data_IF_871739294482
#
_entry.id   IF_871739294482
#
_cell.length_a   1.000
_cell.length_b   1.000
_cell.length_c   1.000
_cell.angle_alpha   90.00
_cell.angle_beta   90.00
_cell.angle_gamma   90.00
#
_symmetry.space_group_name_H-M   'P 1'
#
loop_
_entity.id
_entity.type
_entity.pdbx_description
1 polymer ?
#
# COMPACT_ATOMS: atom_id res chain seq x y z
N UNK A 1 4.86 -2.60 -31.57
CA UNK A 1 4.50 -2.19 -30.21
C UNK A 1 5.66 -1.12 -29.46
N UNK A 2 5.47 -0.51 -28.98
CA UNK A 2 6.32 0.44 -28.26
C UNK A 2 6.87 -0.08 -27.36
N UNK A 3 7.94 0.46 -26.80
CA UNK A 3 8.45 0.23 -25.40
C UNK A 3 8.74 1.44 -24.60
N UNK A 4 8.19 1.79 -23.21
CA UNK A 4 8.73 2.95 -22.60
C UNK A 4 9.46 2.86 -21.31
N UNK A 5 10.31 3.29 -21.23
CA UNK A 5 11.81 3.33 -20.12
C UNK A 5 11.52 4.51 -19.61
N UNK A 6 11.95 4.21 -18.48
CA UNK A 6 11.94 5.34 -16.77
C UNK A 6 12.74 5.12 -16.46
N UNK A 7 13.47 6.70 -16.37
CA UNK A 7 14.29 6.90 -15.15
C UNK A 7 13.74 7.26 -13.48
N UNK A 8 14.00 6.17 -12.18
CA UNK A 8 12.90 6.93 -11.41
C UNK A 8 14.25 7.48 -10.18
N UNK A 9 14.22 8.44 -9.55
CA UNK A 9 14.84 8.68 -8.49
C UNK A 9 14.24 8.64 -7.34
N UNK A 10 14.33 7.65 -6.32
CA UNK A 10 13.35 7.61 -5.30
C UNK A 10 14.25 8.25 -4.42
N UNK A 11 13.76 9.15 -3.02
CA UNK A 11 14.40 9.52 -1.68
C UNK A 11 14.00 8.03 -1.06
N UNK A 12 15.16 8.22 -0.10
CA UNK A 12 15.18 6.77 1.32
C UNK A 12 13.83 7.35 1.76
N UNK A 13 13.68 8.53 2.31
CA UNK A 13 12.51 8.91 2.95
C UNK A 13 11.21 8.49 2.34
N UNK A 14 11.29 8.70 1.61
CA UNK A 14 10.06 7.89 0.58
C UNK A 14 9.81 6.19 0.88
N UNK A 15 10.56 5.51 0.69
CA UNK A 15 11.10 4.24 0.77
C UNK A 15 10.37 3.76 1.95
N UNK A 16 11.19 4.30 3.28
CA UNK A 16 10.86 4.31 4.88
C UNK A 16 10.56 5.00 5.80
N UNK A 17 10.15 5.77 6.82
CA UNK A 17 10.31 6.40 7.57
C UNK A 17 11.53 6.33 8.67
N UNK A 18 12.01 5.45 9.03
CA UNK A 18 13.37 5.00 9.65
C UNK A 18 14.22 6.26 8.94
N UNK A 19 14.55 6.38 7.73
CA UNK A 19 15.00 7.16 6.50
C UNK A 19 15.07 8.67 7.19
N UNK A 20 13.91 9.42 7.85
CA UNK A 20 13.60 10.43 8.03
C UNK A 20 14.12 10.72 9.23
N UNK A 21 14.61 9.54 10.31
CA UNK A 21 14.70 9.77 11.88
C UNK A 21 16.06 8.90 11.93
N UNK A 22 16.97 8.45 11.14
CA UNK A 22 18.22 7.95 11.41
C UNK A 22 18.94 9.60 11.00
N UNK A 23 20.42 9.75 12.29
CA UNK A 23 21.22 10.54 11.87
C UNK A 23 22.44 10.41 10.83
N UNK A 24 23.44 11.30 11.27
CA UNK A 24 24.30 11.27 11.00
C UNK A 24 25.16 9.99 11.63
N UNK A 25 25.73 9.34 11.40
CA UNK A 25 26.05 8.09 11.70
C UNK A 25 27.73 7.57 11.21
N UNK A 26 28.79 7.15 11.83
CA UNK A 26 30.06 6.96 11.27
C UNK A 26 30.29 5.91 10.48
N UNK A 27 30.42 5.56 9.50
CA UNK A 27 30.53 4.44 8.19
C UNK A 27 29.73 3.52 8.49
N UNK A 28 28.48 3.62 7.90
CA UNK A 28 26.69 3.01 8.12
C UNK A 28 27.16 1.60 6.98
N UNK A 29 26.74 0.37 7.41
CA UNK A 29 26.80 -0.54 7.31
C UNK A 29 25.15 -0.92 6.73
N UNK A 30 24.60 -0.25 6.00
CA UNK A 30 23.14 -0.69 5.69
C UNK A 30 23.27 -1.56 4.78
N UNK A 31 22.67 -2.91 4.85
CA UNK A 31 22.02 -3.80 3.43
C UNK A 31 20.25 -3.31 3.47
N UNK A 32 20.37 -2.99 1.65
CA UNK A 32 19.13 -2.77 1.14
C UNK A 32 18.41 -3.73 0.37
N UNK A 33 17.50 -4.28 0.33
CA UNK A 33 16.79 -5.31 -0.54
C UNK A 33 15.23 -4.62 -0.97
N UNK A 34 15.59 -4.46 -2.26
CA UNK A 34 14.02 -4.27 -2.75
C UNK A 34 13.95 -5.39 -3.59
N UNK A 35 11.96 -5.31 -3.42
CA UNK A 35 11.80 -6.27 -4.04
C UNK A 35 11.09 -5.27 -5.70
N UNK A 36 11.30 -5.34 -6.58
CA UNK A 36 10.07 -4.44 -7.95
C UNK A 36 9.11 -5.25 -8.46
N UNK A 37 8.20 -4.94 -8.80
CA UNK A 37 7.09 -5.30 -9.49
C UNK A 37 7.83 -5.58 -10.78
N UNK A 38 7.58 -7.05 -11.00
CA UNK A 38 8.17 -7.57 -12.33
C UNK A 38 6.73 -8.60 -13.26
N UNK A 39 6.50 -8.32 -14.17
CA UNK A 39 5.65 -9.64 -14.94
C UNK A 39 5.23 -9.27 -16.40
N UNK A 40 3.79 -9.89 -16.47
CA UNK A 40 3.43 -9.40 -17.76
C UNK A 40 2.00 -9.98 -17.81
N UNK A 41 1.17 -9.33 -18.17
CA UNK A 41 -0.61 -9.40 -18.61
C UNK A 41 -0.78 -10.19 -19.80
N UNK A 42 -1.15 -11.30 -20.33
CA UNK A 42 -1.69 -11.55 -21.67
C UNK A 42 -3.48 -11.29 -21.54
N UNK A 43 -3.65 -10.02 -22.71
CA UNK A 43 -4.98 -9.44 -23.02
C UNK A 43 -5.47 -10.25 -24.15
N UNK A 44 -6.76 -10.88 -24.37
CA UNK A 44 -7.76 -11.27 -25.63
C UNK A 44 -8.12 -9.98 -25.76
N UNK A 45 -8.58 -9.75 -27.45
CA UNK A 45 -9.46 -8.80 -27.88
C UNK A 45 -10.22 -9.42 -28.88
N UNK A 46 -11.28 -9.20 -28.84
CA UNK A 46 -12.61 -9.79 -29.49
C UNK A 46 -12.61 -8.81 -31.18
N UNK A 47 -13.73 -9.32 -31.90
CA UNK A 47 -14.29 -8.93 -32.84
C UNK A 47 -14.87 -7.50 -32.54
N UNK A 48 -15.42 -6.97 -31.50
CA UNK A 48 -15.58 -5.70 -31.50
C UNK A 48 -14.65 -4.73 -30.58
N UNK A 49 -13.35 -5.47 -30.67
CA UNK A 49 -12.02 -4.59 -29.64
C UNK A 49 -12.54 -4.52 -28.30
N UNK A 50 -13.16 -5.13 -27.81
CA UNK A 50 -13.19 -5.89 -26.15
C UNK A 50 -12.00 -6.98 -25.41
N UNK A 51 -11.87 -5.96 -24.58
CA UNK A 51 -10.37 -6.59 -24.13
C UNK A 51 -10.66 -7.33 -23.02
N UNK A 52 -10.04 -8.63 -22.76
CA UNK A 52 -10.17 -8.99 -21.42
C UNK A 52 -9.07 -9.83 -21.13
N UNK A 53 -8.75 -9.61 -19.72
CA UNK A 53 -7.65 -10.35 -18.89
C UNK A 53 -7.52 -12.08 -19.41
N UNK A 54 -6.87 -12.13 -19.94
CA UNK A 54 -6.62 -13.71 -19.49
C UNK A 54 -5.23 -14.50 -18.81
N UNK A 55 -4.48 -14.16 -18.28
CA UNK A 55 -3.93 -14.52 -17.33
C UNK A 55 -2.92 -12.76 -16.93
N UNK A 56 -2.10 -12.72 -15.41
CA UNK A 56 -1.64 -12.24 -15.42
C UNK A 56 0.00 -12.84 -14.55
N UNK A 57 1.27 -12.96 -15.17
CA UNK A 57 2.14 -13.89 -14.15
C UNK A 57 3.35 -12.58 -14.02
N UNK A 58 3.44 -12.56 -12.47
CA UNK A 58 4.22 -12.01 -11.73
C UNK A 58 5.48 -12.84 -11.60
N UNK A 59 6.63 -12.35 -11.50
CA UNK A 59 7.88 -13.22 -11.71
C UNK A 59 8.02 -12.41 -10.13
N UNK A 60 8.03 -11.08 -10.04
CA UNK A 60 8.46 -10.51 -8.28
C UNK A 60 7.43 -9.41 -7.91
N UNK A 61 7.31 -9.07 -6.88
CA UNK A 61 5.94 -8.70 -6.34
C UNK A 61 4.63 -8.71 -6.32
N UNK A 62 4.17 -8.43 -6.08
CA UNK A 62 2.68 -8.21 -6.32
C UNK A 62 1.33 -7.92 -7.13
N UNK A 63 2.14 -7.00 -7.84
CA UNK A 63 1.21 -5.96 -8.66
C UNK A 63 0.88 -5.56 -9.72
N UNK A 64 0.28 -5.04 -10.80
CA UNK A 64 0.58 -4.57 -11.99
C UNK A 64 0.35 -3.07 -11.99
N UNK A 65 1.81 -2.77 -11.79
CA UNK A 65 2.13 -1.05 -12.28
C UNK A 65 1.54 -0.25 -13.61
N UNK A 66 1.05 -0.87 -14.07
CA UNK A 66 0.89 -0.25 -15.89
C UNK A 66 -0.96 -0.58 -15.90
N UNK A 67 -1.62 0.46 -16.13
CA UNK A 67 -2.74 0.65 -16.93
C UNK A 67 -2.84 0.56 -18.28
N UNK A 68 -3.48 -0.20 -19.27
CA UNK A 68 -4.01 -0.11 -20.36
C UNK A 68 -5.34 0.46 -20.61
N UNK A 69 -5.73 1.39 -21.70
CA UNK A 69 -6.62 2.02 -22.09
C UNK A 69 -7.53 0.67 -22.87
N UNK A 70 -9.03 1.33 -22.86
CA UNK A 70 -9.40 0.35 -23.83
C UNK A 70 -9.63 0.52 -25.10
N UNK A 71 -9.84 -0.52 -25.75
CA UNK A 71 -8.98 -0.35 -27.63
C UNK A 71 -11.25 0.11 -28.05
N UNK A 72 -12.47 0.02 -26.90
CA UNK A 72 -13.96 0.34 -28.09
C UNK A 72 -13.52 1.63 -28.15
N UNK A 73 -13.98 2.06 -29.64
CA UNK A 73 -14.37 3.35 -29.76
C UNK A 73 -15.22 3.82 -28.72
N UNK A 74 -14.71 5.35 -28.51
CA UNK A 74 -13.63 6.13 -28.87
C UNK A 74 -12.49 6.08 -28.12
N UNK A 75 -12.09 5.00 -27.20
CA UNK A 75 -11.25 5.61 -25.99
C UNK A 75 -9.33 5.29 -27.02
N UNK A 76 -8.40 5.73 -26.34
CA UNK A 76 -7.58 5.81 -26.49
C UNK A 76 -6.41 4.41 -27.37
N UNK A 77 -7.00 3.48 -27.43
CA UNK A 77 -6.07 2.50 -28.13
C UNK A 77 -7.43 2.04 -29.25
N UNK A 78 -8.05 2.49 -29.86
CA UNK A 78 -9.23 1.99 -31.01
C UNK A 78 -8.49 1.98 -31.69
N UNK A 79 -7.52 3.14 -32.44
CA UNK A 79 -7.22 3.03 -33.87
C UNK A 79 -5.64 2.19 -33.60
N UNK A 80 -5.19 1.98 -32.31
CA UNK A 80 -4.19 1.14 -32.48
C UNK A 80 -3.79 -0.07 -31.90
N UNK A 81 -5.18 -0.90 -31.69
CA UNK A 81 -5.56 -1.99 -31.35
C UNK A 81 -6.66 -2.53 -32.20
N UNK A 82 -6.60 -2.79 -33.40
CA UNK A 82 -7.90 -3.06 -34.35
C UNK A 82 -7.96 -4.22 -34.40
N UNK A 83 -9.18 -4.97 -34.73
CA UNK A 83 -9.60 -6.41 -34.65
C UNK A 83 -9.68 -7.13 -33.48
N UNK A 84 -9.27 -8.42 -33.79
CA UNK A 84 -9.54 -9.75 -32.95
C UNK A 84 -7.45 -10.11 -33.02
N UNK A 85 -7.16 -10.52 -31.54
CA UNK A 85 -5.95 -10.87 -31.55
C UNK A 85 -5.66 -11.09 -29.75
N UNK A 86 -4.66 -10.84 -29.55
CA UNK A 86 -3.62 -10.85 -28.22
C UNK A 86 -2.93 -10.02 -28.14
N UNK A 87 -3.24 -9.35 -27.12
CA UNK A 87 -1.44 -8.50 -26.57
C UNK A 87 -1.00 -8.78 -25.30
N UNK A 88 0.14 -8.47 -25.11
CA UNK A 88 1.39 -8.94 -23.95
C UNK A 88 1.94 -7.57 -23.08
N UNK A 89 1.56 -7.33 -22.18
CA UNK A 89 1.79 -6.50 -21.75
C UNK A 89 2.86 -6.51 -20.48
N UNK A 90 4.32 -6.39 -20.96
CA UNK A 90 5.20 -6.46 -19.83
C UNK A 90 6.20 -5.57 -18.70
N UNK A 91 6.22 -5.64 -17.80
CA UNK A 91 6.74 -4.30 -16.71
C UNK A 91 7.84 -5.36 -16.08
N UNK A 92 9.09 -4.64 -16.17
CA UNK A 92 10.31 -4.69 -15.18
C UNK A 92 11.08 -3.52 -14.74
N UNK A 93 11.99 -3.73 -13.62
CA UNK A 93 13.06 -3.14 -13.82
C UNK A 93 14.26 -3.27 -14.07
N UNK A 94 14.95 -2.26 -14.85
CA UNK A 94 16.31 -3.11 -15.75
C UNK A 94 15.24 -3.57 -16.92
N UNK A 95 15.03 -5.01 -17.25
CA UNK A 95 14.79 -6.03 -17.83
C UNK A 95 13.24 -6.45 -17.81
N UNK A 96 12.62 -6.84 -18.52
CA UNK A 96 11.46 -7.66 -18.38
C UNK A 96 11.26 -8.80 -19.30
N UNK A 97 10.26 -9.93 -19.82
CA UNK A 97 9.78 -11.00 -20.06
C UNK A 97 10.24 -10.60 -21.79
N UNK A 98 9.54 -9.33 -22.39
CA UNK A 98 9.72 -8.93 -23.65
C UNK A 98 10.71 -8.27 -24.29
N UNK A 99 11.65 -7.85 -22.85
CA UNK A 99 12.84 -7.13 -23.43
C UNK A 99 13.97 -7.72 -22.33
N UNK A 100 14.56 -8.90 -22.65
CA UNK A 100 15.32 -9.71 -21.64
C UNK A 100 16.72 -9.05 -21.70
N UNK A 101 17.02 -7.63 -22.70
CA UNK A 101 18.52 -7.11 -22.45
C UNK A 101 18.25 -5.72 -22.87
N UNK A 102 19.13 -5.03 -22.12
CA UNK A 102 19.33 -3.27 -21.97
C UNK A 102 19.89 -3.28 -22.93
N UNK A 103 19.57 -2.67 -24.10
CA UNK A 103 20.66 -1.79 -24.78
C UNK A 103 20.97 -0.25 -24.48
N UNK A 104 22.38 0.11 -24.25
CA UNK A 104 22.90 1.21 -23.84
C UNK A 104 22.26 2.40 -24.41
N UNK A 105 21.92 2.51 -25.61
CA UNK A 105 21.27 3.20 -26.64
C UNK A 105 20.23 4.08 -25.96
N UNK A 106 19.50 4.01 -24.94
CA UNK A 106 18.25 4.46 -24.81
C UNK A 106 18.56 5.02 -23.08
N UNK A 107 19.27 4.54 -22.13
CA UNK A 107 19.07 4.90 -20.87
C UNK A 107 20.72 4.33 -20.35
N UNK A 108 21.44 5.58 -19.41
CA UNK A 108 22.85 5.71 -19.21
C UNK A 108 23.43 4.98 -18.27
N UNK A 109 22.98 4.09 -17.61
CA UNK A 109 22.77 3.26 -16.93
C UNK A 109 22.21 1.98 -16.82
N UNK A 110 22.88 0.90 -16.84
CA UNK A 110 22.60 -0.65 -17.00
C UNK A 110 22.00 -1.17 -15.57
N UNK A 111 22.37 -0.08 -14.21
CA UNK A 111 22.19 -0.72 -12.81
C UNK A 111 21.88 0.70 -12.05
N UNK A 112 21.42 0.55 -10.57
CA UNK A 112 20.70 1.04 -9.60
C UNK A 112 22.36 1.69 -9.21
N UNK A 113 22.00 3.12 -8.82
CA UNK A 113 22.88 3.80 -7.93
C UNK A 113 22.31 4.35 -6.75
N UNK A 114 23.32 4.06 -5.89
CA UNK A 114 22.98 5.40 -4.42
C UNK A 114 23.61 5.95 -3.97
N UNK A 115 22.78 7.44 -4.11
CA UNK A 115 23.47 8.66 -3.54
C UNK A 115 23.30 8.62 -2.14
N UNK A 116 24.56 8.96 -1.25
CA UNK A 116 24.51 9.24 0.05
C UNK A 116 25.61 10.48 0.22
N UNK A 117 24.89 11.58 0.74
CA UNK A 117 26.12 12.71 1.01
C UNK A 117 27.28 12.28 2.15
N UNK A 118 28.04 12.66 1.94
CA UNK A 118 29.45 12.51 3.24
C UNK A 118 29.92 13.73 3.37
N UNK A 119 29.61 14.07 4.84
CA UNK A 119 29.67 15.03 5.59
C UNK A 119 30.25 15.23 6.60
N UNK A 120 31.63 16.45 6.25
CA UNK A 120 32.35 16.93 6.80
C UNK A 120 32.40 17.94 7.84
N UNK A 121 32.22 17.55 9.59
CA UNK A 121 31.48 18.05 10.49
C UNK A 121 32.97 19.12 10.84
N UNK A 122 32.38 20.43 10.96
CA UNK A 122 33.00 21.56 11.48
C UNK A 122 33.80 21.32 12.99
N UNK A 123 32.39 20.99 13.69
CA UNK A 123 32.42 20.86 15.24
C UNK A 123 32.23 19.68 15.63
N UNK A 124 32.80 18.22 15.46
CA UNK A 124 32.38 16.78 16.35
C UNK A 124 31.95 16.74 17.84
N UNK A 125 32.19 17.46 18.17
CA UNK A 125 32.05 17.34 20.02
C UNK A 125 30.52 17.10 20.35
N UNK A 126 29.83 17.80 19.97
CA UNK A 126 28.36 17.42 19.90
C UNK A 126 27.39 16.20 19.73
N UNK A 127 28.17 15.28 18.75
CA UNK A 127 27.95 13.82 18.61
C UNK A 127 28.79 13.43 19.61
N UNK A 128 30.00 13.69 19.76
CA UNK A 128 30.71 12.82 20.45
C UNK A 128 30.77 12.87 22.02
N UNK A 129 30.19 14.03 22.36
CA UNK A 129 29.34 13.99 23.80
C UNK A 129 28.11 13.56 24.16
N UNK A 130 27.38 12.89 23.11
CA UNK A 130 25.66 12.14 23.35
C UNK A 130 25.84 11.11 21.90
N UNK A 131 26.44 9.93 21.92
CA UNK A 131 27.17 9.21 20.97
C UNK A 131 25.47 8.47 20.99
N UNK A 132 24.94 8.09 21.59
CA UNK A 132 23.51 6.92 21.80
C UNK A 132 22.40 7.90 21.05
N UNK A 133 21.76 7.55 20.69
CA UNK A 133 20.57 8.11 19.89
C UNK A 133 19.34 7.32 20.07
N UNK A 134 18.49 7.36 20.48
CA UNK A 134 17.31 6.84 20.50
C UNK A 134 16.25 7.46 18.87
N UNK A 135 15.78 6.62 18.39
CA UNK A 135 15.36 6.62 17.13
C UNK A 135 13.68 6.07 17.22
N UNK A 136 12.91 6.51 16.65
CA UNK A 136 10.88 6.42 17.12
C UNK A 136 10.92 6.37 15.50
N UNK A 137 10.33 5.37 15.29
CA UNK A 137 9.28 5.46 13.78
C UNK A 137 8.50 4.44 13.65
N UNK A 138 7.18 5.19 12.94
CA UNK A 138 5.93 4.31 12.76
C UNK A 138 6.46 3.48 11.70
N UNK A 139 6.04 1.74 11.45
CA UNK A 139 6.37 0.98 10.64
C UNK A 139 4.77 0.19 10.77
N UNK A 140 4.70 -0.38 9.35
CA UNK A 140 4.12 -0.99 9.03
C UNK A 140 3.90 -2.44 8.73
N UNK A 141 2.97 -3.00 9.93
CA UNK A 141 2.81 -4.69 9.56
C UNK A 141 1.61 -4.81 8.04
N UNK A 142 1.52 -6.18 7.28
CA UNK A 142 0.23 -5.73 6.27
C UNK A 142 -0.15 -6.97 6.18
N UNK A 143 -1.53 -7.52 6.24
CA UNK A 143 -1.65 -8.53 5.84
C UNK A 143 -2.94 -8.99 5.08
N UNK A 144 -3.02 -9.30 3.80
CA UNK A 144 -4.11 -9.88 2.89
C UNK A 144 -5.17 -11.23 3.22
N UNK A 145 -6.11 -10.49 2.91
CA UNK A 145 -7.65 -11.24 3.24
C UNK A 145 -8.11 -11.76 2.07
N UNK A 146 -8.22 -12.93 1.45
CA UNK A 146 -8.77 -13.73 0.50
C UNK A 146 -10.34 -14.08 1.04
N UNK A 147 -11.59 -13.64 -0.11
CA UNK A 147 -12.34 -14.31 -0.12
C UNK A 147 -13.05 -14.17 1.31
N UNK A 148 -12.98 -13.41 2.12
CA UNK A 148 -13.43 -12.83 3.49
C UNK A 148 -14.78 -12.68 3.49
N UNK A 149 -15.21 -11.69 2.72
CA UNK A 149 -16.13 -10.82 2.14
C UNK A 149 -17.23 -11.02 0.95
N UNK A 150 -17.71 -12.11 0.90
CA UNK A 150 -18.85 -12.38 -0.39
C UNK A 150 -17.67 -12.64 -1.71
N UNK A 151 -18.47 -13.20 -2.05
CA UNK A 151 -17.69 -13.41 -3.40
C UNK A 151 -18.44 -13.06 -4.63
N UNK A 152 -17.43 -12.57 -5.87
CA UNK A 152 -17.88 -12.06 -7.07
C UNK A 152 -18.77 -10.71 -6.87
N UNK A 153 -19.43 -10.54 -8.22
CA UNK A 153 -20.82 -9.71 -8.36
C UNK A 153 -22.12 -10.66 -8.33
N UNK A 154 -22.93 -10.56 -7.12
CA UNK A 154 -23.96 -10.97 -7.14
C UNK A 154 -25.17 -10.08 -6.61
N UNK A 155 -26.24 -9.87 -7.59
CA UNK A 155 -27.28 -9.28 -6.92
C UNK A 155 -28.28 -9.69 -5.56
N UNK A 156 -27.84 -10.61 -5.53
CA UNK A 156 -28.65 -11.54 -4.22
C UNK A 156 -28.10 -11.39 -2.94
N UNK A 157 -26.48 -11.47 -3.24
CA UNK A 157 -25.44 -11.12 -1.98
C UNK A 157 -25.53 -9.64 -1.49
N UNK A 158 -25.90 -9.37 -0.49
CA UNK A 158 -26.01 -8.24 0.74
C UNK A 158 -26.11 -8.52 1.60
N UNK A 159 -24.55 -7.56 2.98
CA UNK A 159 -24.87 -7.76 3.66
C UNK A 159 -23.77 -9.28 4.69
N UNK A 160 -22.85 -9.41 3.75
CA UNK A 160 -21.58 -10.34 4.08
C UNK A 160 -21.03 -9.98 4.98
N UNK A 161 -21.37 -10.49 6.77
CA UNK A 161 -20.72 -10.06 7.87
C UNK A 161 -19.07 -10.91 7.43
N UNK A 162 -17.83 -10.19 7.96
CA UNK A 162 -16.64 -10.56 8.92
C UNK A 162 -16.30 -9.68 9.88
N UNK A 163 -15.36 -11.09 10.06
CA UNK A 163 -14.38 -11.27 11.51
C UNK A 163 -12.75 -11.46 10.85
N UNK A 164 -12.05 -10.49 10.51
CA UNK A 164 -10.56 -11.24 10.35
C UNK A 164 -9.78 -10.80 11.57
N UNK A 165 -9.31 -11.96 11.98
CA UNK A 165 -8.31 -12.19 12.95
C UNK A 165 -6.86 -12.09 12.18
N UNK A 166 -6.32 -11.08 12.95
CA UNK A 166 -4.62 -10.32 12.42
C UNK A 166 -3.87 -12.04 12.98
N UNK A 167 -2.53 -12.68 11.46
CA UNK A 167 -2.00 -13.57 12.54
C UNK A 167 -0.44 -13.12 13.34
N UNK A 168 -0.29 -12.01 12.97
CA UNK A 168 0.42 -11.44 13.73
C UNK A 168 -0.26 -10.45 15.18
N UNK A 169 0.32 -11.03 16.27
CA UNK A 169 0.23 -10.04 17.67
C UNK A 169 1.54 -8.91 17.28
N UNK A 170 0.87 -7.43 17.28
CA UNK A 170 1.69 -6.33 17.05
C UNK A 170 2.07 -5.81 18.27
N UNK A 171 3.08 -5.28 18.96
CA UNK A 171 3.57 -4.08 20.10
C UNK A 171 3.05 -3.09 19.68
N UNK A 172 2.49 -2.23 20.45
CA UNK A 172 2.33 -0.86 20.06
C UNK A 172 1.66 0.13 19.36
N UNK A 173 0.68 -0.84 18.57
CA UNK A 173 0.12 -0.72 17.77
C UNK A 173 -0.98 0.60 17.60
N UNK A 174 -0.54 1.70 16.60
CA UNK A 174 -0.95 2.92 16.85
C UNK A 174 -2.82 3.13 16.25
N UNK A 175 -2.51 2.91 14.79
CA UNK A 175 -3.42 2.56 13.87
C UNK A 175 -3.63 1.32 13.26
N UNK A 176 -5.18 0.74 13.08
CA UNK A 176 -5.17 -0.37 12.37
C UNK A 176 -5.96 0.31 11.05
N UNK A 177 -5.45 0.20 9.68
CA UNK A 177 -6.38 0.43 8.33
C UNK A 177 -6.65 -0.92 7.77
N UNK A 178 -7.87 -0.48 7.31
CA UNK A 178 -8.54 -1.62 6.16
C UNK A 178 -8.82 -0.81 4.67
N UNK A 179 -8.56 -1.87 4.21
CA UNK A 179 -8.60 -0.97 2.67
C UNK A 179 -9.24 -2.61 1.86
N UNK A 180 -10.63 -2.02 1.30
CA UNK A 180 -11.45 -2.68 0.45
C UNK A 180 -10.79 -2.80 -0.93
N UNK A 181 -10.84 -4.10 -1.55
CA UNK A 181 -10.50 -4.57 -3.08
C UNK A 181 -11.46 -4.84 -3.69
N UNK A 182 -12.10 -5.29 -4.84
CA UNK A 182 -13.02 -6.10 -5.33
C UNK A 182 -12.25 -7.14 -5.54
N UNK A 183 -13.19 -7.95 -5.38
CA UNK A 183 -12.69 -9.57 -4.97
C UNK A 183 -12.56 -10.34 -6.86
N UNK A 184 -13.51 -9.90 -7.42
CA UNK A 184 -13.07 -10.10 -9.00
C UNK A 184 -14.07 -8.74 -9.83
N UNK A 185 -13.38 -8.67 -11.25
CA UNK A 185 -13.56 -7.53 -11.95
C UNK A 185 -14.36 -8.71 -13.12
N UNK A 186 -15.32 -7.60 -13.78
CA UNK A 186 -16.21 -8.07 -14.97
C UNK A 186 -15.35 -8.46 -16.14
N UNK A 187 -14.25 -7.74 -16.57
CA UNK A 187 -12.76 -7.50 -17.47
C UNK A 187 -12.31 -8.84 -17.42
N UNK A 188 -12.05 -9.64 -16.16
CA UNK A 188 -11.22 -10.77 -16.99
C UNK A 188 -12.44 -11.87 -17.38
N UNK A 189 -11.37 -12.41 -18.38
CA UNK A 189 -12.01 -13.42 -19.50
C UNK A 189 -11.99 -15.05 -18.55
N UNK A 190 -10.73 -15.08 -18.29
CA UNK A 190 -9.91 -16.62 -17.51
C UNK A 190 -9.27 -16.53 -16.34
N UNK A 191 -8.51 -15.26 -16.05
CA UNK A 191 -7.47 -14.73 -15.04
C UNK A 191 -8.03 -14.88 -13.85
N UNK A 192 -7.50 -15.81 -13.49
CA UNK A 192 -7.84 -15.68 -11.56
C UNK A 192 -6.59 -14.79 -11.25
N UNK A 193 -6.81 -13.93 -11.22
CA UNK A 193 -5.41 -12.90 -10.56
C UNK A 193 -6.63 -11.42 -9.24
N UNK A 194 -5.82 -11.07 -8.66
CA UNK A 194 -6.68 -10.18 -7.49
C UNK A 194 -6.64 -9.17 -8.75
N UNK A 195 -7.41 -7.74 -8.05
CA UNK A 195 -7.80 -6.65 -8.86
C UNK A 195 -6.39 -5.47 -8.96
N UNK A 196 -5.31 -5.53 -8.15
CA UNK A 196 -4.31 -5.00 -8.46
C UNK A 196 -3.25 -5.92 -9.05
N UNK A 197 -3.74 -6.99 -9.86
CA UNK A 197 -3.10 -7.47 -10.42
C UNK A 197 -3.20 -7.26 -12.24
N UNK A 198 -4.61 -6.58 -12.07
CA UNK A 198 -5.06 -6.54 -13.39
C UNK A 198 -4.65 -4.91 -13.95
N UNK A 199 -3.79 -5.30 -15.53
CA UNK A 199 -3.63 -3.98 -16.14
C UNK A 199 -4.71 -2.76 -16.42
N UNK A 200 -5.92 -3.39 -16.17
CA UNK A 200 -7.54 -2.90 -16.14
C UNK A 200 -8.09 -1.71 -14.84
N UNK A 201 -7.56 -2.48 -13.92
CA UNK A 201 -7.70 -1.47 -12.88
C UNK A 201 -6.41 -0.63 -11.85
N UNK A 202 -7.35 0.68 -11.28
CA UNK A 202 -6.32 1.66 -10.87
C UNK A 202 -6.06 1.15 -9.17
N UNK A 203 -6.75 0.57 -8.58
CA UNK A 203 -6.00 -0.48 -7.58
C UNK A 203 -4.57 -0.77 -8.16
N UNK A 204 -3.65 -0.66 -6.77
CA UNK A 204 -3.75 -0.42 -5.58
C UNK A 204 -4.11 1.07 -5.20
N UNK A 205 -3.58 1.96 -6.07
CA UNK A 205 -3.80 3.18 -6.15
C UNK A 205 -5.00 3.83 -5.42
N UNK A 206 -6.15 2.89 -6.13
CA UNK A 206 -7.72 3.20 -5.63
C UNK A 206 -7.74 2.04 -4.69
N UNK A 207 -8.63 2.16 -3.86
CA UNK A 207 -9.91 0.96 -3.60
C UNK A 207 -11.06 0.54 -3.98
N UNK A 208 -11.46 0.07 -3.85
CA UNK A 208 -13.03 -0.43 -4.46
C UNK A 208 -14.21 0.24 -4.33
N UNK A 209 -14.22 1.30 -5.52
CA UNK A 209 -15.32 2.31 -5.65
C UNK A 209 -16.86 1.84 -4.97
N UNK A 210 -17.28 2.90 -4.26
CA UNK A 210 -18.45 2.18 -3.39
C UNK A 210 -18.55 1.46 -2.74
N UNK A 211 -17.41 0.86 -2.41
CA UNK A 211 -17.35 0.32 -1.26
C UNK A 211 -18.35 0.43 0.26
N UNK A 212 -19.01 -0.44 0.94
CA UNK A 212 -20.12 0.25 1.76
C UNK A 212 -20.02 -0.82 2.78
N UNK A 213 -18.79 -0.22 4.31
CA UNK A 213 -18.49 -1.45 5.33
C UNK A 213 -19.98 -0.75 6.24
N UNK A 214 -20.41 -1.77 6.96
CA UNK A 214 -20.92 -1.13 8.40
C UNK A 214 -20.89 -2.02 9.54
N UNK A 215 -21.38 -1.15 10.27
CA UNK A 215 -21.11 -2.05 11.94
C UNK A 215 -19.33 -2.10 12.01
N UNK A 216 -18.45 -1.55 11.70
CA UNK A 216 -17.22 -1.35 11.42
C UNK A 216 -16.72 -1.20 13.38
N UNK A 217 -15.87 -2.38 13.36
CA UNK A 217 -15.17 -2.23 14.73
C UNK A 217 -13.95 -2.99 14.60
N UNK A 218 -12.71 -2.52 15.49
CA UNK A 218 -11.44 -2.72 15.65
C UNK A 218 -11.37 -3.48 17.09
N UNK A 219 -10.74 -4.37 17.33
CA UNK A 219 -10.32 -4.97 19.00
C UNK A 219 -8.62 -5.38 18.93
N UNK A 220 -8.70 -4.75 20.37
CA UNK A 220 -7.33 -4.89 20.57
C UNK A 220 -7.10 -5.67 21.29
N UNK A 221 -6.49 -7.06 21.87
CA UNK A 221 -7.08 -8.11 23.03
C UNK A 221 -8.43 -8.57 23.38
N UNK A 222 -8.83 -7.79 24.34
CA UNK A 222 -10.50 -7.79 25.00
C UNK A 222 -11.07 -6.48 24.71
N UNK A 223 -10.84 -5.55 24.36
CA UNK A 223 -11.29 -4.41 24.18
C UNK A 223 -11.42 -3.91 22.96
N UNK A 224 -12.49 -3.01 22.83
CA UNK A 224 -13.08 -2.54 21.35
C UNK A 224 -12.49 -1.55 21.16
N UNK A 225 -12.16 -0.83 20.29
CA UNK A 225 -12.05 0.88 19.88
C UNK A 225 -12.58 1.45 19.33
N UNK A 226 -14.31 1.38 19.16
CA UNK A 226 -15.70 2.14 19.34
C UNK A 226 -16.36 1.20 20.28
N UNK A 227 -16.79 1.81 21.23
CA UNK A 227 -17.93 1.46 22.09
C UNK A 227 -19.57 0.88 21.34
N UNK A 228 -19.78 1.60 20.62
CA UNK A 228 -20.51 1.17 19.28
C UNK A 228 -19.87 1.12 18.14
N UNK A 229 -20.38 -0.37 17.40
CA UNK A 229 -20.10 -0.22 16.26
C UNK A 229 -21.39 0.73 15.12
N UNK A 230 -20.81 1.44 14.07
CA UNK A 230 -21.23 2.26 13.52
C UNK A 230 -20.61 2.17 11.80
N UNK A 231 -21.81 2.43 11.00
CA UNK A 231 -21.64 2.56 9.69
C UNK A 231 -20.33 3.42 9.32
N UNK A 232 -19.45 3.24 8.62
CA UNK A 232 -18.06 4.33 8.25
C UNK A 232 -18.19 4.95 7.43
N UNK A 233 -18.48 5.82 7.86
CA UNK A 233 -18.73 7.36 6.54
C UNK A 233 -17.14 7.62 6.55
N UNK A 234 -17.41 9.33 5.73
CA UNK A 234 -16.45 10.41 5.43
C UNK A 234 -16.50 10.83 6.53
N UNK A 235 -17.47 11.09 7.94
CA UNK A 235 -17.45 12.36 9.17
C UNK A 235 -16.05 11.29 10.23
N UNK A 236 -16.60 10.39 9.64
CA UNK A 236 -16.05 9.19 11.07
C UNK A 236 -14.31 9.01 10.40
N UNK A 237 -13.86 8.76 9.81
CA UNK A 237 -12.48 8.96 8.75
C UNK A 237 -11.84 10.66 8.76
N UNK A 238 -12.77 11.59 9.00
CA UNK A 238 -12.01 12.58 9.32
C UNK A 238 -11.82 13.00 10.59
N UNK A 239 -12.56 12.59 11.93
CA UNK A 239 -12.55 12.08 12.76
C UNK A 239 -11.34 11.57 13.16
N UNK A 240 -11.65 10.04 12.35
CA UNK A 240 -10.10 9.41 12.91
C UNK A 240 -8.55 10.28 12.39
N UNK A 241 -8.38 10.38 11.13
CA UNK A 241 -7.31 10.96 10.44
C UNK A 241 -6.86 12.44 11.18
N UNK A 242 -8.19 13.33 11.79
CA UNK A 242 -7.53 14.49 12.74
C UNK A 242 -7.04 14.32 13.90
N UNK A 243 -7.13 13.21 14.64
CA UNK A 243 -6.42 13.00 15.65
C UNK A 243 -5.02 12.36 15.19
N UNK A 244 -4.20 12.20 14.15
CA UNK A 244 -3.62 11.05 13.83
C UNK A 244 -2.42 12.28 13.02
N UNK A 245 -3.01 13.36 12.30
CA UNK A 245 -1.98 14.18 11.28
C UNK A 245 -2.82 15.51 11.30
N UNK A 246 -3.85 16.15 11.54
CA UNK A 246 -4.09 17.73 11.77
C UNK A 246 -3.47 18.38 12.63
N UNK A 247 -3.20 19.66 12.23
CA UNK A 247 -2.91 20.63 13.27
C UNK A 247 -3.79 21.05 14.70
N UNK A 248 -3.68 20.72 15.70
CA UNK A 248 -4.16 20.98 16.79
C UNK A 248 -4.93 19.66 16.64
N UNK A 249 -5.30 19.07 16.05
CA UNK A 249 -6.63 18.05 16.37
C UNK A 249 -7.63 18.83 15.26
N UNK A 250 -7.35 18.95 14.45
CA UNK A 250 -8.30 20.24 13.41
C UNK A 250 -9.14 21.34 14.30
N UNK A 251 -9.25 21.24 15.86
CA UNK A 251 -9.33 22.70 16.26
C UNK A 251 -9.38 24.35 15.46
N UNK A 252 -8.55 24.29 13.98
CA UNK A 252 -8.51 25.76 14.11
C UNK A 252 -8.94 25.44 12.23
N UNK A 253 -10.05 26.04 12.06
CA UNK A 253 -10.59 25.79 10.55
C UNK A 253 -9.82 26.48 9.85
N UNK A 254 -9.26 27.34 10.25
CA UNK A 254 -8.32 28.14 9.30
C UNK A 254 -7.18 27.34 8.61
N UNK A 255 -6.47 26.03 9.31
CA UNK A 255 -5.49 25.10 8.91
C UNK A 255 -5.66 24.09 8.65
N UNK A 256 -6.49 23.46 7.87
CA UNK A 256 -7.21 22.47 7.57
C UNK A 256 -5.60 22.16 6.01
N UNK A 257 -5.52 20.80 6.52
CA UNK A 257 -4.33 20.25 5.80
C UNK A 257 -4.97 18.71 5.62
N UNK A 258 -5.75 18.31 4.14
CA UNK A 258 -6.38 17.29 4.22
C UNK A 258 -6.72 17.31 2.42
N UNK A 259 -5.50 16.14 1.89
CA UNK A 259 -5.83 15.90 0.22
C UNK A 259 -7.01 15.09 -0.22
N UNK A 260 -7.75 14.67 0.99
CA UNK A 260 -8.43 14.02 0.31
C UNK A 260 -10.22 14.74 0.56
N UNK A 261 -10.82 14.75 -0.01
CA UNK A 261 -12.07 15.50 0.03
C UNK A 261 -13.27 14.36 -0.12
N UNK A 262 -14.58 14.54 0.47
CA UNK A 262 -15.71 13.50 0.68
C UNK A 262 -15.90 12.92 -0.40
N UNK A 263 -15.61 13.50 -1.74
CA UNK A 263 -16.05 12.51 -2.98
C UNK A 263 -15.19 11.90 -3.32
N UNK A 264 -13.91 12.46 -3.36
CA UNK A 264 -12.60 11.08 -3.45
C UNK A 264 -12.44 10.26 -2.51
N UNK A 265 -12.46 10.38 -1.41
CA UNK A 265 -12.90 9.61 -0.35
C UNK A 265 -14.11 8.40 -1.02
N UNK A 266 -14.99 8.63 -0.96
CA UNK A 266 -16.69 7.95 -1.18
C UNK A 266 -16.13 7.27 -2.47
N UNK A 267 -15.50 7.65 -3.86
CA UNK A 267 -15.72 6.90 -5.01
C UNK A 267 -14.19 6.45 -5.01
N UNK A 268 -12.83 6.82 -4.37
CA UNK A 268 -11.48 6.30 -5.25
C UNK A 268 -10.59 5.85 -3.88
N UNK A 269 -10.87 6.58 -2.49
CA UNK A 269 -10.20 5.95 -1.61
C UNK A 269 -10.94 5.86 0.09
N UNK A 270 -11.46 4.83 -0.62
CA UNK A 270 -12.50 4.58 0.79
C UNK A 270 -11.70 3.44 1.77
N UNK A 271 -11.21 3.83 2.25
CA UNK A 271 -9.93 3.98 3.43
C UNK A 271 -10.63 3.85 4.85
N UNK A 272 -10.74 3.09 5.37
CA UNK A 272 -11.51 2.76 6.80
C UNK A 272 -10.42 2.85 8.12
N UNK A 273 -10.30 3.72 9.16
CA UNK A 273 -9.58 3.58 10.09
C UNK A 273 -9.72 3.95 11.39
N UNK A 274 -9.03 3.05 12.23
CA UNK A 274 -9.31 3.19 13.93
C UNK A 274 -7.82 3.56 14.77
N UNK A 275 -7.96 4.85 15.15
CA UNK A 275 -6.94 4.95 16.43
C UNK A 275 -7.18 3.97 17.67
N UNK A 276 -5.95 3.09 17.86
CA UNK A 276 -5.81 2.16 18.46
C UNK A 276 -4.88 2.23 19.85
N UNK A 277 -4.27 3.40 18.99
CA UNK A 277 -3.40 3.75 20.67
C UNK A 277 -3.20 4.11 21.94
N UNK A 278 -4.89 4.10 22.30
CA UNK A 278 -5.14 4.03 24.05
C UNK A 278 -5.49 2.74 24.26
N UNK A 279 -5.51 1.78 23.54
CA UNK A 279 -6.00 0.15 23.69
C UNK A 279 -4.66 -1.00 24.15
N UNK A 280 -3.22 0.10 23.39
CA UNK A 280 -2.55 -0.66 23.41
C UNK A 280 -1.64 -0.53 24.53
N UNK A 281 -0.79 -1.70 25.43
CA UNK A 281 0.24 -1.63 26.17
C UNK A 281 1.77 -1.75 25.45
N UNK A 282 2.87 -0.76 26.69
CA UNK A 282 4.10 -1.02 25.87
C UNK A 282 4.50 -2.23 26.43
N UNK A 283 5.47 -2.60 25.40
CA UNK A 283 6.08 -3.88 25.57
C UNK A 283 5.37 -5.28 25.05
N UNK A 284 4.18 -5.26 25.28
CA UNK A 284 2.76 -6.55 24.91
C UNK A 284 2.24 -6.31 23.63
N UNK A 285 2.72 -7.74 23.12
CA UNK A 285 2.20 -8.09 22.06
C UNK A 285 0.81 -8.27 22.13
N UNK A 286 0.06 -7.91 21.14
CA UNK A 286 -2.02 -7.44 21.77
C UNK A 286 -2.29 -8.76 19.84
N UNK A 287 -3.37 -9.35 20.27
CA UNK A 287 -4.13 -9.31 18.87
C UNK A 287 -5.07 -8.99 18.74
N UNK A 288 -4.93 -8.61 17.48
CA UNK A 288 -5.59 -7.67 16.48
C UNK A 288 -6.97 -8.73 15.89
N UNK A 289 -8.45 -7.87 15.99
CA UNK A 289 -9.66 -8.50 15.17
C UNK A 289 -10.06 -6.96 14.37
N UNK A 290 -10.63 -7.36 13.31
CA UNK A 290 -11.89 -6.13 12.88
C UNK A 290 -12.65 -6.91 12.09
N UNK A 291 -14.05 -6.23 12.57
CA UNK A 291 -15.07 -6.73 11.92
C UNK A 291 -16.08 -5.61 11.49
N UNK A 292 -16.97 -6.18 10.62
CA UNK A 292 -17.87 -5.57 9.89
C UNK A 292 -18.60 -6.54 9.21
N UNK A 293 -19.60 -5.50 8.25
CA UNK A 293 -20.34 -6.19 7.47
C UNK A 293 -20.74 -5.24 5.77
N UNK A 294 -19.84 -5.87 4.79
CA UNK A 294 -19.94 -5.75 3.69
C UNK A 294 -21.37 -5.66 3.21
N UNK A 295 -21.70 -4.34 2.89
CA UNK A 295 -23.52 -4.14 2.37
C UNK A 295 -23.62 -3.90 0.63
N UNK A 296 -22.06 -4.18 0.64
CA UNK A 296 -22.60 -4.08 -1.40
C UNK A 296 -22.91 -5.17 -1.79
N UNK A 297 -22.86 -5.63 -3.33
CA UNK A 297 -23.68 -6.72 -4.00
C UNK A 297 -21.76 -7.45 -4.52
N UNK A 298 -21.18 -6.44 -4.59
CA UNK A 298 -19.38 -7.10 -4.86
C UNK A 298 -19.25 -7.79 -3.31
N UNK A 299 -18.24 -8.71 -3.80
CA UNK A 299 -17.42 -9.66 -2.57
C UNK A 299 -16.00 -8.77 -2.95
N UNK A 300 -15.69 -8.67 -1.53
CA UNK A 300 -14.17 -7.68 -1.27
C UNK A 300 -13.02 -8.77 -0.73
N UNK A 301 -12.27 -8.56 -0.78
CA UNK A 301 -11.00 -8.83 -0.50
C UNK A 301 -9.98 -6.93 0.44
N UNK A 302 -9.68 -8.09 1.20
CA UNK A 302 -9.10 -6.78 2.60
C UNK A 302 -7.84 -6.83 2.24
N UNK A 303 -6.94 -5.66 2.44
CA UNK A 303 -6.03 -5.29 2.74
C UNK A 303 -5.67 -4.62 4.22
N UNK A 304 -5.57 -5.71 5.31
CA UNK A 304 -5.28 -4.79 6.58
C UNK A 304 -3.55 -4.29 7.30
N UNK A 305 -3.49 -2.78 7.45
CA UNK A 305 -2.36 -2.56 7.67
C UNK A 305 -2.35 -1.80 9.29
N UNK A 306 -1.53 -2.44 9.58
CA UNK A 306 -1.41 -2.15 11.19
C UNK A 306 -0.24 -1.12 10.91
N UNK A 307 -0.20 -0.13 11.57
CA UNK A 307 1.16 1.13 12.15
C UNK A 307 0.88 0.90 13.33
N UNK A 308 2.33 0.48 13.93
CA UNK A 308 3.20 0.34 15.48
C UNK A 308 4.03 1.35 15.28
N UNK A 309 4.45 2.01 16.26
CA UNK A 309 5.94 2.36 16.92
C UNK A 309 6.45 1.32 17.40
N UNK A 310 8.00 1.60 16.76
CA UNK A 310 8.78 0.81 16.54
C UNK A 310 10.37 1.90 17.09
N UNK A 311 11.30 1.43 18.20
CA UNK A 311 12.16 2.22 19.04
C UNK A 311 13.46 1.22 18.35
N UNK A 312 14.51 2.19 18.05
CA UNK A 312 15.60 1.76 17.62
C UNK A 312 16.90 2.86 18.45
N UNK A 313 17.92 1.57 19.09
CA UNK A 313 18.82 2.91 19.74
C UNK A 313 20.04 2.43 19.14
N UNK A 314 21.16 3.30 18.31
CA UNK A 314 22.09 3.12 18.13
C UNK A 314 23.30 3.59 18.54
N UNK A 315 24.58 3.55 18.32
CA UNK A 315 25.64 4.69 18.40
C UNK A 315 26.00 5.15 17.24
N UNK A 316 26.14 6.59 17.22
CA UNK A 316 26.60 7.22 16.18
C UNK A 316 28.18 6.88 15.80
N UNK A 317 28.85 6.59 16.83
CA UNK A 317 30.22 6.38 16.58
C UNK A 317 30.87 5.38 15.68
N UNK A 318 30.00 4.06 16.86
CA UNK A 318 30.36 2.78 16.91
C UNK A 318 29.66 2.15 15.90
N UNK A 319 28.14 2.98 15.31
CA UNK A 319 26.94 1.73 14.69
C UNK A 319 26.16 0.74 15.29
N UNK A 320 26.97 0.43 16.69
CA UNK A 320 26.66 -0.68 17.08
C UNK A 320 25.39 -0.19 17.51
N UNK A 321 23.92 -1.53 17.39
CA UNK A 321 22.62 -0.62 17.48
C UNK A 321 22.23 -1.75 18.74
N UNK A 322 22.20 -0.90 19.64
CA UNK A 322 22.45 -1.44 21.40
C UNK A 322 21.28 -1.70 22.12
N UNK A 323 19.82 -1.47 20.79
CA UNK A 323 18.20 -2.60 21.56
C UNK A 323 17.72 -2.68 19.94
N UNK A 324 17.35 -3.52 19.47
CA UNK A 324 16.52 -3.88 18.28
C UNK A 324 15.34 -3.80 18.71
N UNK A 325 14.18 -3.49 17.84
CA UNK A 325 13.34 -3.97 17.59
C UNK A 325 12.82 -5.28 17.66
N UNK A 326 12.51 -5.78 18.68
CA UNK A 326 11.67 -7.35 18.70
C UNK A 326 10.89 -7.03 17.68
N UNK A 327 11.65 -7.80 16.33
CA UNK A 327 10.57 -7.99 15.13
C UNK A 327 9.81 -9.03 15.51
N UNK A 328 7.98 -9.33 15.66
CA UNK A 328 6.76 -10.32 15.99
C UNK A 328 6.61 -10.67 14.48
#
# INVERSE_FOLDING_TARGET
>A
MGTWNYMLKIKLVDLHPIFKELDLMANPQIRLRFRVNQGTSAIDIDSSSRMTLTSTTLSSGNVCPVMVASAVSPNPMYSVISGVGSLAVSWGAVVNALKPTIDGTYMPFTTSRLYVPFVHLENPQAIISKPVKKVRYNDCYAQWFYQRVGTGKQSTQLNAAFDLQLSASVKIAKYVILLPFAEQTNSFASAAVQQFQSPFDSAPWTLHPGSSIRNFNVRIGSQQCFDISHDYDFHQFANEVSKIASINGDLTPELVNGLLDYQTWSLTNRVLIADVSRLTERDVPQAIQIQGVNAGCQGTNMLVLVVSEQELTLDRLTEEILNLPQLS
#
